data_IF_638080842619
#
_entry.id   IF_638080842619
#
_cell.length_a   1.000
_cell.length_b   1.000
_cell.length_c   1.000
_cell.angle_alpha   90.00
_cell.angle_beta   90.00
_cell.angle_gamma   90.00
#
_symmetry.space_group_name_H-M   'P 1'
#
loop_
_entity.id
_entity.type
_entity.pdbx_description
1 polymer ?
#
# COMPACT_ATOMS: atom_id res chain seq x y z
N UNK A 1 29.73 -12.91 -5.19
CA UNK A 1 29.47 -12.23 -3.86
C UNK A 1 28.25 -11.54 -3.91
N UNK A 2 27.22 -12.01 -3.06
CA UNK A 2 26.21 -11.41 -3.38
C UNK A 2 25.71 -10.42 -2.22
N UNK A 3 25.50 -9.60 -2.42
CA UNK A 3 25.78 -8.42 -1.32
C UNK A 3 24.57 -8.45 -0.56
N UNK A 4 24.31 -8.76 0.78
CA UNK A 4 22.99 -8.31 1.42
C UNK A 4 22.06 -6.90 1.18
N UNK A 5 20.78 -6.89 0.64
CA UNK A 5 20.67 -5.76 0.63
C UNK A 5 19.69 -5.27 1.71
N UNK A 6 20.03 -4.12 2.17
CA UNK A 6 19.89 -3.25 3.69
C UNK A 6 18.13 -3.85 4.39
N UNK A 7 18.54 -5.38 5.16
CA UNK A 7 17.33 -5.76 6.17
C UNK A 7 16.12 -6.21 4.96
N UNK A 8 15.65 -7.13 5.51
CA UNK A 8 13.69 -7.55 5.46
C UNK A 8 13.50 -6.58 5.77
N UNK A 9 12.91 -5.32 5.46
CA UNK A 9 12.07 -4.23 6.18
C UNK A 9 10.68 -5.09 5.82
N UNK A 10 10.53 -5.86 7.03
CA UNK A 10 9.10 -6.06 7.26
C UNK A 10 8.03 -5.47 6.17
N UNK A 11 7.88 -6.15 4.89
CA UNK A 11 6.32 -6.03 4.07
C UNK A 11 4.98 -5.53 5.39
N UNK A 12 5.10 -3.71 5.46
CA UNK A 12 3.67 -3.71 6.79
C UNK A 12 3.44 -2.83 5.84
N UNK A 13 1.58 -3.45 5.44
CA UNK A 13 0.50 -2.46 5.51
C UNK A 13 -0.06 -2.27 6.14
N UNK A 14 -0.39 -0.85 5.90
CA UNK A 14 -1.40 -0.48 7.18
C UNK A 14 -2.77 0.44 6.76
N UNK A 15 -3.66 -0.12 7.20
CA UNK A 15 -5.01 0.26 7.05
C UNK A 15 -5.38 1.02 8.37
N UNK A 16 -6.39 2.12 7.74
CA UNK A 16 -7.18 2.62 8.98
C UNK A 16 -8.29 3.65 7.80
N UNK A 17 -9.75 3.11 9.18
CA UNK A 17 -10.64 3.82 8.66
C UNK A 17 -10.87 5.08 8.60
N UNK A 18 -11.90 5.68 7.77
CA UNK A 18 -11.61 6.83 7.74
C UNK A 18 -12.91 7.61 8.59
N UNK A 19 -12.81 8.56 9.42
CA UNK A 19 -13.59 8.58 10.61
C UNK A 19 -15.40 9.03 9.67
N UNK A 20 -16.36 8.64 10.43
CA UNK A 20 -17.51 9.24 9.84
C UNK A 20 -17.99 8.03 8.82
N UNK A 21 -16.93 7.54 7.94
CA UNK A 21 -17.57 6.56 6.62
C UNK A 21 -16.90 5.06 6.89
N UNK A 22 -17.86 4.35 5.86
CA UNK A 22 -17.01 3.14 5.78
C UNK A 22 -15.85 2.90 5.28
N UNK A 23 -15.26 3.91 4.63
CA UNK A 23 -13.98 3.41 3.83
C UNK A 23 -12.68 4.00 4.62
N UNK A 24 -11.81 2.70 3.68
CA UNK A 24 -10.45 2.00 4.25
C UNK A 24 -9.63 3.02 3.60
N UNK A 25 -8.34 3.56 4.46
CA UNK A 25 -7.51 4.25 3.87
C UNK A 25 -6.59 3.30 3.69
N UNK A 26 -6.05 2.69 2.82
CA UNK A 26 -4.52 1.69 3.23
C UNK A 26 -3.21 2.35 2.61
N UNK A 27 -2.05 1.97 2.83
CA UNK A 27 -1.16 2.40 2.42
C UNK A 27 0.36 1.14 2.57
N UNK A 28 0.25 1.01 1.52
CA UNK A 28 1.31 -0.06 1.01
C UNK A 28 3.24 0.02 1.31
N UNK A 29 3.57 -1.17 1.61
CA UNK A 29 5.08 -0.93 2.21
C UNK A 29 5.86 -0.10 1.49
N UNK A 30 5.45 0.22 0.07
CA UNK A 30 6.13 0.83 -1.03
C UNK A 30 5.96 1.83 -0.27
N UNK A 31 5.00 2.99 -0.14
CA UNK A 31 4.36 3.98 0.54
C UNK A 31 3.22 4.92 -0.64
N UNK A 32 2.95 3.55 -1.63
CA UNK A 32 1.85 4.27 -2.55
C UNK A 32 0.18 4.08 -1.53
N UNK A 33 -0.49 4.73 -1.78
CA UNK A 33 -2.15 5.00 -1.29
C UNK A 33 -3.29 4.79 -1.41
N UNK A 34 -4.16 3.96 -1.18
CA UNK A 34 -5.54 4.29 -1.85
C UNK A 34 -6.73 4.29 -0.77
N UNK A 35 -7.68 4.57 -1.13
CA UNK A 35 -9.20 4.26 -0.25
C UNK A 35 -10.33 3.73 -1.30
N UNK A 36 -10.62 2.45 -0.26
CA UNK A 36 -12.06 1.74 -0.96
C UNK A 36 -12.57 1.47 0.24
N UNK A 37 -14.26 1.57 0.01
CA UNK A 37 -15.04 1.06 1.18
C UNK A 37 -14.90 -0.64 1.36
N UNK A 38 -15.03 -1.35 0.41
CA UNK A 38 -14.75 -2.73 -0.06
C UNK A 38 -13.10 -3.18 0.73
N UNK A 39 -13.27 -4.01 1.85
CA UNK A 39 -12.36 -4.55 2.13
C UNK A 39 -11.65 -5.93 1.25
N UNK A 40 -12.29 -6.12 0.98
CA UNK A 40 -11.31 -7.50 -0.38
C UNK A 40 -11.06 -6.37 -1.19
N UNK A 41 -11.27 -5.24 -2.05
CA UNK A 41 -10.92 -4.43 -3.08
C UNK A 41 -9.22 -4.21 -2.43
N UNK A 42 -9.48 -3.55 -1.09
CA UNK A 42 -8.15 -3.17 -0.33
C UNK A 42 -6.98 -4.22 -0.27
N UNK A 43 -7.60 -5.35 -0.01
CA UNK A 43 -6.35 -6.38 0.12
C UNK A 43 -5.77 -6.64 -1.25
N UNK A 44 -6.59 -7.49 -2.07
CA UNK A 44 -6.50 -7.22 -3.68
C UNK A 44 -5.59 -6.45 -4.24
N UNK A 45 -6.00 -4.80 -3.62
CA UNK A 45 -5.08 -3.62 -4.55
C UNK A 45 -3.43 -4.01 -3.88
N UNK A 46 -3.66 -4.27 -1.96
CA UNK A 46 -2.39 -3.88 -1.39
C UNK A 46 -1.22 -5.31 -2.04
N UNK A 47 -2.31 -6.36 -2.06
CA UNK A 47 -1.05 -7.80 -2.56
C UNK A 47 -0.88 -7.31 -3.87
N UNK A 48 -1.42 -7.11 -5.03
CA UNK A 48 -1.09 -6.73 -6.36
C UNK A 48 0.11 -6.07 -6.69
N UNK A 49 1.24 -5.10 -5.87
CA UNK A 49 2.49 -4.94 -5.37
C UNK A 49 3.41 -6.05 -6.46
N UNK A 50 4.07 -5.06 -7.84
CA UNK A 50 4.15 -3.85 -7.93
C UNK A 50 3.11 -3.08 -8.74
N UNK A 51 2.21 -4.12 -9.28
CA UNK A 51 1.48 -3.63 -10.31
C UNK A 51 0.23 -2.67 -9.31
N UNK A 52 0.37 -1.18 -9.86
CA UNK A 52 -0.51 0.12 -9.63
C UNK A 52 -0.25 0.31 -8.78
N UNK A 53 0.97 0.37 -7.84
CA UNK A 53 2.13 1.03 -7.25
C UNK A 53 3.23 1.28 -7.84
N UNK A 54 3.44 2.27 -8.98
CA UNK A 54 4.45 2.79 -9.37
C UNK A 54 4.96 4.11 -8.85
N UNK A 55 6.15 4.01 -7.97
CA UNK A 55 6.78 5.08 -7.21
C UNK A 55 6.81 6.10 -8.02
N UNK A 56 5.82 7.03 -8.91
CA UNK A 56 5.22 7.80 -9.83
C UNK A 56 4.58 9.18 -8.87
N UNK A 57 4.79 9.82 -7.66
CA UNK A 57 4.47 10.97 -7.13
C UNK A 57 3.80 11.61 -7.94
N UNK A 58 2.66 12.55 -7.99
CA UNK A 58 1.73 13.48 -8.86
C UNK A 58 3.21 14.43 -8.43
N UNK A 59 3.39 15.20 -9.39
CA UNK A 59 4.08 16.40 -10.17
C UNK A 59 3.58 17.15 -11.12
N UNK A 60 2.22 17.86 -10.87
CA UNK A 60 2.07 18.61 -11.71
C UNK A 60 0.38 19.37 -11.56
#
# INVERSE_FOLDING_TARGET
MSTPSAAARREVYRIDWLPGTDALHGTCHCGAENTAEDPVRMWEWMLAHPEGHQPGGTTS
#
